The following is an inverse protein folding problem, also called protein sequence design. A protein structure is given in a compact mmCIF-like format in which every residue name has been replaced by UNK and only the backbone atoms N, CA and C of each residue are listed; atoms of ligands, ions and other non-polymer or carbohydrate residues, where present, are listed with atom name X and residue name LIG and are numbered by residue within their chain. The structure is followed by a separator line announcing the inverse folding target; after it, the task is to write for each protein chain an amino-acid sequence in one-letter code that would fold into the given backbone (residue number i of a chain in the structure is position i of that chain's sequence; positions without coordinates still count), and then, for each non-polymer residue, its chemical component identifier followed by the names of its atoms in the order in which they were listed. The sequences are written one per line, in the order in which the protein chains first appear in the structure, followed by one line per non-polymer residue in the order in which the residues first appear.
data_IF_572611478616
#
_entry.id   IF_572611478616
#
_cell.length_a   1.000
_cell.length_b   1.000
_cell.length_c   1.000
_cell.angle_alpha   90.00
_cell.angle_beta   90.00
_cell.angle_gamma   90.00
#
_symmetry.space_group_name_H-M   'P 1'
#
loop_
_entity.id
_entity.type
_entity.pdbx_description
1 polymer ?
#
# COMPACT_ATOMS: atom_id res chain seq x y z
N UNK A 1 15.55 29.03 26.08
CA UNK A 1 15.39 28.48 25.20
C UNK A 1 14.89 26.84 24.81
N UNK A 2 14.88 26.17 25.89
CA UNK A 2 14.74 24.29 25.93
C UNK A 2 13.28 24.53 26.74
N UNK A 3 12.30 24.85 26.82
CA UNK A 3 11.59 24.69 27.51
C UNK A 3 10.26 24.62 26.71
N UNK A 4 10.02 23.67 25.72
CA UNK A 4 8.94 23.41 25.33
C UNK A 4 8.14 22.16 25.61
N UNK A 5 7.37 21.81 25.61
CA UNK A 5 6.42 20.50 25.54
C UNK A 5 6.59 19.62 24.39
N UNK A 6 7.37 19.91 23.46
CA UNK A 6 8.12 19.51 22.28
C UNK A 6 9.54 18.62 22.46
N UNK A 7 9.96 18.90 23.81
CA UNK A 7 11.27 18.62 24.41
C UNK A 7 11.29 17.65 26.00
N UNK A 8 10.57 16.79 25.45
CA UNK A 8 10.15 15.59 27.10
C UNK A 8 11.44 14.86 26.91
N UNK A 9 12.13 14.93 28.16
CA UNK A 9 12.86 14.10 28.53
C UNK A 9 12.38 12.94 28.98
N UNK A 10 12.85 11.81 28.46
CA UNK A 10 12.18 10.51 28.54
C UNK A 10 12.61 9.26 29.02
N UNK A 11 13.81 9.73 30.12
CA UNK A 11 14.65 8.44 31.33
C UNK A 11 14.09 8.92 32.07
N UNK A 12 13.24 8.01 33.20
CA UNK A 12 12.92 8.23 34.66
C UNK A 12 14.09 8.38 35.08
N UNK A 13 14.46 9.04 36.41
CA UNK A 13 15.42 9.41 37.49
C UNK A 13 16.02 7.65 37.91
N UNK A 14 17.17 7.68 37.46
CA UNK A 14 17.97 6.54 38.04
C UNK A 14 17.97 5.21 37.00
N UNK A 15 17.85 5.78 35.88
CA UNK A 15 17.86 4.80 34.41
C UNK A 15 19.39 5.60 34.46
N UNK A 16 20.04 4.46 33.86
CA UNK A 16 21.60 5.16 33.28
C UNK A 16 21.61 5.13 31.55
N UNK A 17 21.81 5.94 31.10
CA UNK A 17 21.59 6.77 29.62
C UNK A 17 22.02 8.34 29.27
N UNK A 18 21.87 8.39 28.48
CA UNK A 18 21.93 10.01 28.21
C UNK A 18 20.53 10.44 27.82
N UNK A 19 20.23 11.59 28.14
CA UNK A 19 19.09 12.21 28.03
C UNK A 19 19.25 12.72 26.56
N UNK A 20 19.24 12.02 25.54
CA UNK A 20 18.99 12.59 24.43
C UNK A 20 17.90 12.96 24.10
N UNK A 21 16.96 13.87 23.64
CA UNK A 21 15.81 13.72 22.99
C UNK A 21 15.80 12.92 21.67
N UNK A 22 14.55 12.14 20.65
CA UNK A 22 14.19 11.32 19.74
C UNK A 22 14.77 11.94 18.77
N UNK A 23 15.55 13.29 18.57
CA UNK A 23 16.29 13.95 17.76
C UNK A 23 17.48 14.09 16.86
N UNK A 24 17.77 14.21 18.61
CA UNK A 24 19.71 13.85 18.80
C UNK A 24 19.77 12.07 18.56
N UNK A 25 18.96 11.60 19.10
CA UNK A 25 19.08 10.01 19.30
C UNK A 25 19.68 9.75 17.83
N UNK A 26 18.69 10.01 16.61
CA UNK A 26 18.94 10.47 15.34
C UNK A 26 19.83 10.82 14.54
N UNK A 27 20.27 12.10 15.21
CA UNK A 27 21.29 12.67 14.85
C UNK A 27 22.50 12.25 15.06
N UNK A 28 22.87 10.95 16.15
CA UNK A 28 24.10 10.24 16.64
C UNK A 28 23.81 9.32 15.87
N UNK A 29 22.53 8.47 15.54
CA UNK A 29 22.55 7.33 14.42
C UNK A 29 23.04 7.71 12.67
N UNK A 30 22.57 9.12 12.74
CA UNK A 30 22.58 9.76 11.21
C UNK A 30 23.93 10.04 10.79
N UNK A 31 24.92 10.65 12.28
CA UNK A 31 25.98 11.31 11.65
C UNK A 31 27.35 10.52 11.70
N UNK A 32 28.48 9.93 10.35
CA UNK A 32 27.85 10.21 9.30
C UNK A 32 27.43 8.97 8.47
N UNK A 33 26.98 8.31 8.47
CA UNK A 33 26.98 6.92 7.90
C UNK A 33 25.55 6.30 8.10
N UNK A 34 24.79 6.58 8.90
CA UNK A 34 23.27 5.92 9.14
C UNK A 34 22.38 6.51 8.17
N UNK A 35 22.59 7.47 7.71
CA UNK A 35 21.52 8.32 6.57
C UNK A 35 21.72 7.42 5.19
N UNK A 36 20.71 7.14 4.33
CA UNK A 36 20.40 7.11 3.10
C UNK A 36 20.53 8.49 2.36
N UNK A 37 21.87 8.06 1.62
CA UNK A 37 21.81 9.38 0.86
C UNK A 37 22.11 8.65 -0.76
N UNK A 38 21.59 10.17 -1.18
CA UNK A 38 21.61 9.78 -2.62
C UNK A 38 22.40 11.35 -3.36
N UNK A 39 22.62 11.67 -4.72
CA UNK A 39 23.40 12.72 -4.90
C UNK A 39 22.08 13.84 -4.62
N UNK A 40 22.59 14.44 -3.73
CA UNK A 40 21.58 15.38 -3.34
C UNK A 40 20.83 15.69 -2.08
N UNK A 41 20.94 14.49 -1.10
CA UNK A 41 19.55 14.85 -0.28
C UNK A 41 19.67 13.56 0.85
N UNK A 42 20.04 13.43 1.53
CA UNK A 42 20.06 12.40 2.38
C UNK A 42 18.60 12.61 3.41
N UNK A 43 18.15 10.94 4.05
CA UNK A 43 17.22 10.22 4.19
C UNK A 43 17.59 9.59 5.89
N UNK A 44 16.38 9.80 6.86
CA UNK A 44 16.82 9.47 7.95
C UNK A 44 15.87 8.76 8.61
N UNK A 45 15.80 7.52 9.17
CA UNK A 45 14.48 6.84 9.78
C UNK A 45 14.39 7.02 11.50
N UNK A 46 13.73 7.62 11.58
CA UNK A 46 13.01 7.73 12.99
C UNK A 46 11.71 6.42 13.52
N UNK A 47 12.01 5.46 14.31
CA UNK A 47 11.06 4.24 14.68
C UNK A 47 10.51 4.38 16.34
N UNK A 48 9.25 4.08 16.68
CA UNK A 48 8.83 3.73 17.60
C UNK A 48 10.13 2.49 18.32
N UNK A 49 10.85 1.70 17.98
CA UNK A 49 11.14 0.67 17.80
C UNK A 49 12.70 1.03 17.44
N UNK A 50 13.85 0.94 18.74
CA UNK A 50 15.48 0.85 18.15
C UNK A 50 15.45 0.16 17.34
N UNK A 51 15.14 -0.91 17.48
CA UNK A 51 15.49 -2.22 16.22
C UNK A 51 15.58 -2.43 14.99
N UNK A 52 14.79 -1.34 14.47
CA UNK A 52 14.41 -0.75 13.10
C UNK A 52 14.70 0.47 12.75
N UNK A 53 15.49 1.36 13.96
CA UNK A 53 16.62 1.90 13.26
C UNK A 53 17.93 1.42 13.00
N UNK A 54 18.38 0.54 14.01
CA UNK A 54 19.52 -0.12 13.59
C UNK A 54 19.90 -1.12 12.53
N UNK A 55 18.78 -1.33 11.98
CA UNK A 55 18.83 -2.13 10.40
C UNK A 55 18.86 -1.19 9.99
N UNK A 56 18.14 -0.07 9.64
CA UNK A 56 18.28 0.39 8.51
C UNK A 56 19.62 1.86 8.71
N UNK A 57 19.71 2.01 10.05
CA UNK A 57 21.51 2.16 9.69
C UNK A 57 23.04 1.22 9.38
N UNK A 58 22.37 0.42 9.91
CA UNK A 58 23.44 -1.03 9.16
C UNK A 58 23.47 -0.73 7.90
N UNK A 59 22.46 -1.14 7.51
CA UNK A 59 21.83 -1.07 5.61
C UNK A 59 22.82 0.08 5.36
N UNK A 60 22.56 0.76 5.72
CA UNK A 60 22.82 2.66 5.10
C UNK A 60 24.34 2.36 4.85
N UNK A 61 25.46 2.41 6.55
CA UNK A 61 26.90 2.33 6.60
C UNK A 61 26.96 1.52 5.56
N UNK A 62 27.02 -0.06 5.32
CA UNK A 62 27.05 -0.74 4.27
C UNK A 62 27.20 0.08 2.49
N UNK A 63 25.71 0.55 2.53
CA UNK A 63 25.64 1.32 1.18
C UNK A 63 26.58 2.56 1.32
N UNK A 64 26.84 3.35 2.19
CA UNK A 64 27.65 4.63 2.46
C UNK A 64 29.58 4.42 1.89
N UNK A 65 29.51 3.20 2.55
CA UNK A 65 30.78 2.25 2.22
C UNK A 65 31.12 1.95 0.57
N UNK A 66 30.38 1.29 0.15
CA UNK A 66 30.19 1.08 -1.33
C UNK A 66 30.33 2.61 -2.41
N UNK A 67 29.45 3.49 -2.05
CA UNK A 67 29.73 4.63 -2.72
C UNK A 67 30.65 5.30 -2.42
N UNK A 68 31.39 5.05 -0.95
CA UNK A 68 32.79 5.72 -1.06
C UNK A 68 33.80 4.76 -2.08
N UNK A 69 33.87 3.68 -2.27
CA UNK A 69 34.36 3.02 -2.87
C UNK A 69 34.15 2.74 -4.51
N UNK A 70 32.94 3.24 -5.25
CA UNK A 70 32.72 3.27 -6.65
C UNK A 70 32.15 4.35 -6.81
N UNK A 71 31.91 5.30 -5.88
CA UNK A 71 31.25 6.56 -6.29
C UNK A 71 29.77 6.47 -6.56
N UNK A 72 28.88 7.26 -6.74
CA UNK A 72 27.55 7.41 -7.34
C UNK A 72 27.10 6.77 -8.47
N UNK A 73 28.42 7.21 -9.21
CA UNK A 73 28.20 6.85 -10.93
C UNK A 73 28.68 5.48 -11.36
N UNK A 74 28.99 4.50 -9.61
CA UNK A 74 29.56 3.26 -10.33
C UNK A 74 28.58 2.33 -9.65
N UNK A 75 27.72 2.41 -8.99
CA UNK A 75 26.68 1.94 -8.32
C UNK A 75 25.23 1.75 -9.42
N UNK A 76 24.32 1.14 -9.42
CA UNK A 76 23.43 1.28 -10.16
C UNK A 76 22.06 1.47 -9.19
N UNK A 77 21.32 2.19 -9.68
CA UNK A 77 19.81 2.53 -8.78
C UNK A 77 19.48 2.04 -7.87
N UNK A 78 20.23 2.26 -6.41
CA UNK A 78 20.00 1.85 -5.09
C UNK A 78 18.07 1.62 -4.74
N UNK A 79 17.88 0.67 -4.02
CA UNK A 79 17.11 0.71 -2.85
C UNK A 79 16.31 2.05 -2.60
N UNK A 80 15.15 2.61 -2.70
CA UNK A 80 14.98 3.63 -2.18
C UNK A 80 14.79 3.59 -0.41
N UNK A 81 14.91 5.08 -0.01
CA UNK A 81 14.69 4.99 1.64
C UNK A 81 13.23 4.37 2.28
N UNK A 82 12.26 4.16 1.18
CA UNK A 82 11.01 3.80 1.46
C UNK A 82 11.08 2.17 1.75
N UNK A 83 12.06 1.64 0.48
CA UNK A 83 12.26 0.29 0.98
C UNK A 83 12.62 0.08 1.71
N UNK A 84 14.33 0.11 2.22
CA UNK A 84 15.54 0.01 3.14
C UNK A 84 14.44 -0.23 4.28
N UNK A 85 13.68 1.13 4.81
CA UNK A 85 12.82 1.47 5.68
C UNK A 85 11.59 0.03 5.70
N UNK A 86 10.79 -0.11 4.66
CA UNK A 86 10.31 -1.33 5.47
C UNK A 86 10.94 -2.89 5.25
N UNK A 87 11.77 -2.56 4.88
CA UNK A 87 12.46 -4.13 5.29
C UNK A 87 12.93 -4.02 6.48
N UNK A 88 13.52 -3.18 6.74
CA UNK A 88 13.57 -2.82 8.39
C UNK A 88 12.69 -3.10 9.16
N UNK A 89 11.33 -2.66 9.17
CA UNK A 89 9.77 -2.83 9.78
C UNK A 89 9.78 -4.24 9.53
N UNK A 90 9.91 -5.07 8.65
CA UNK A 90 9.94 -6.32 8.67
C UNK A 90 10.85 -7.16 9.30
N UNK A 91 11.97 -6.77 9.87
CA UNK A 91 12.79 -7.53 10.70
C UNK A 91 12.10 -7.58 11.99
N UNK A 92 11.57 -6.74 12.35
CA UNK A 92 10.88 -6.12 13.69
C UNK A 92 9.78 -7.96 14.44
N UNK A 93 9.79 -7.87 15.04
CA UNK A 93 8.84 -9.12 15.66
C UNK A 93 7.54 -9.39 15.23
N UNK A 94 6.82 -10.26 14.31
CA UNK A 94 5.88 -10.19 14.31
C UNK A 94 5.01 -9.84 15.39
N UNK A 95 4.06 -8.48 15.21
CA UNK A 95 3.15 -8.53 16.62
C UNK A 95 3.51 -7.16 17.54
N UNK A 96 5.27 -6.74 17.29
CA UNK A 96 5.21 -5.02 17.60
C UNK A 96 4.70 -4.17 16.63
N UNK A 97 3.49 -3.96 17.03
CA UNK A 97 3.45 -1.86 15.86
C UNK A 97 4.17 -1.22 16.46
N UNK A 98 4.88 -0.80 15.20
CA UNK A 98 5.63 0.68 15.43
C UNK A 98 5.34 1.86 13.83
N UNK A 99 5.24 2.82 14.53
CA UNK A 99 5.51 3.82 13.52
C UNK A 99 6.86 4.60 13.10
N UNK A 100 7.24 4.41 11.56
CA UNK A 100 8.09 4.89 11.51
C UNK A 100 8.16 6.32 10.57
N UNK A 101 9.24 7.21 10.69
CA UNK A 101 9.34 8.34 10.42
C UNK A 101 10.20 8.48 9.31
N UNK A 102 10.26 8.83 8.03
CA UNK A 102 10.75 9.30 7.32
C UNK A 102 11.35 10.85 7.40
N UNK A 103 12.91 11.41 7.55
CA UNK A 103 13.10 12.77 7.57
C UNK A 103 13.79 12.77 6.28
N UNK A 104 13.26 13.50 5.10
CA UNK A 104 14.40 13.50 3.82
C UNK A 104 14.56 14.60 3.84
N UNK A 105 15.79 15.22 4.08
CA UNK A 105 16.41 16.74 3.65
C UNK A 105 17.26 16.77 2.33
N UNK A 106 16.71 17.96 1.58
CA UNK A 106 18.17 18.11 0.56
C UNK A 106 18.49 20.02 1.21
N UNK A 107 20.18 19.72 1.42
CA UNK A 107 20.80 21.26 1.76
C UNK A 107 21.58 21.51 0.11
N UNK A 108 20.72 22.18 -0.18
CA UNK A 108 20.98 22.96 -1.79
C UNK A 108 20.71 24.05 -2.07
N UNK A 109 21.86 25.03 -1.53
CA UNK A 109 21.75 26.63 -1.66
C UNK A 109 20.69 27.33 -2.49
N UNK A 110 20.00 27.11 -3.58
CA UNK A 110 18.86 27.15 -4.24
C UNK A 110 17.56 26.78 -3.90
N UNK A 111 17.12 25.69 -3.34
CA UNK A 111 16.29 24.95 -2.82
C UNK A 111 16.25 24.22 -2.03
N UNK A 112 16.35 24.79 -0.62
CA UNK A 112 16.31 23.65 0.96
C UNK A 112 15.21 22.95 1.13
N UNK A 113 15.28 21.54 1.10
CA UNK A 113 13.70 21.33 1.47
C UNK A 113 13.48 20.15 2.70
N UNK A 114 13.12 20.05 3.47
CA UNK A 114 12.86 19.04 4.42
C UNK A 114 11.37 18.32 4.14
N UNK A 115 11.03 17.31 3.54
CA UNK A 115 9.82 16.17 3.63
C UNK A 115 9.94 14.97 4.62
N UNK A 116 8.50 15.21 5.18
CA UNK A 116 8.40 14.05 6.60
C UNK A 116 6.95 12.90 5.99
N UNK A 117 7.24 12.17 5.90
CA UNK A 117 6.68 10.75 5.52
C UNK A 117 6.92 10.18 6.39
N UNK A 118 5.48 9.20 6.48
CA UNK A 118 5.42 7.83 8.27
C UNK A 118 4.23 7.26 8.04
N UNK A 119 4.69 5.58 8.36
CA UNK A 119 3.97 4.74 8.41
C UNK A 119 2.96 5.01 9.62
N UNK A 120 1.94 4.03 8.98
CA UNK A 120 1.09 4.06 10.49
C UNK A 120 1.34 3.11 10.91
N UNK A 121 1.52 3.00 12.84
CA UNK A 121 1.93 2.03 13.81
C UNK A 121 1.20 0.48 13.17
N UNK A 122 0.31 0.32 12.63
CA UNK A 122 0.05 -1.20 11.95
C UNK A 122 0.19 -1.35 11.02
N UNK A 123 1.19 -0.87 10.55
CA UNK A 123 2.23 -1.40 8.51
C UNK A 123 3.29 -2.74 9.59
N UNK A 124 3.85 -2.66 10.61
CA UNK A 124 4.83 -3.74 10.63
C UNK A 124 3.94 -5.00 10.91
N UNK A 125 2.94 -4.92 11.22
CA UNK A 125 1.93 -6.09 11.76
C UNK A 125 1.43 -6.47 10.13
N UNK A 126 0.79 -5.64 9.36
CA UNK A 126 0.42 -5.93 8.04
C UNK A 126 1.42 -6.43 7.18
N UNK A 127 2.58 -6.12 7.26
CA UNK A 127 3.74 -6.70 6.45
C UNK A 127 4.25 -7.94 6.97
N UNK A 128 4.23 -8.46 8.40
CA UNK A 128 4.19 -9.65 8.92
C UNK A 128 3.04 -10.72 8.70
N UNK A 129 1.93 -9.90 8.23
CA UNK A 129 1.17 -10.85 7.77
C UNK A 129 1.16 -11.15 6.21
N UNK A 130 1.63 -10.13 5.53
CA UNK A 130 2.20 -10.57 4.15
C UNK A 130 3.04 -11.15 4.01
N UNK A 131 3.60 -11.46 4.47
CA UNK A 131 4.74 -12.42 4.72
C UNK A 131 4.68 -13.93 5.29
N UNK A 132 3.83 -13.68 6.00
CA UNK A 132 3.15 -15.06 6.87
C UNK A 132 2.03 -16.03 5.81
N UNK A 133 1.57 -15.47 4.98
CA UNK A 133 0.03 -15.70 4.31
C UNK A 133 0.71 -15.43 2.79
N UNK A 134 0.65 -17.26 2.04
CA UNK A 134 0.84 -16.95 0.66
C UNK A 134 -0.06 -16.46 -0.45
N UNK A 135 -1.42 -15.85 0.06
CA UNK A 135 -2.05 -15.45 -0.70
C UNK A 135 -1.85 -13.94 -1.02
N UNK A 136 -1.27 -13.24 0.42
CA UNK A 136 -1.33 -12.51 0.86
C UNK A 136 0.07 -11.90 -0.24
N UNK A 137 1.12 -12.79 0.24
CA UNK A 137 2.33 -12.55 -0.72
C UNK A 137 2.05 -12.77 -2.26
N UNK A 138 1.40 -13.36 -2.68
CA UNK A 138 1.08 -13.37 -3.93
C UNK A 138 1.02 -12.02 -4.37
N UNK A 139 -0.50 -11.19 -3.68
CA UNK A 139 -1.09 -9.87 -4.06
C UNK A 139 0.26 -8.90 -4.20
N UNK A 140 0.64 -8.75 -2.87
CA UNK A 140 2.08 -8.10 -2.90
C UNK A 140 3.18 -8.25 -3.94
N UNK A 141 3.29 -9.28 -4.48
CA UNK A 141 4.19 -9.91 -5.82
C UNK A 141 3.75 -8.92 -6.85
N UNK A 142 1.98 -9.46 -7.18
CA UNK A 142 1.50 -8.92 -8.07
C UNK A 142 1.52 -7.39 -7.97
N UNK A 143 1.22 -6.77 -7.20
CA UNK A 143 1.82 -5.44 -6.34
C UNK A 143 3.23 -4.51 -7.42
N UNK A 144 4.16 -5.65 -6.89
CA UNK A 144 5.52 -4.97 -7.30
C UNK A 144 5.54 -5.06 -8.52
N UNK A 145 5.20 -6.55 -9.42
CA UNK A 145 5.37 -6.47 -10.66
C UNK A 145 4.64 -5.61 -11.46
N UNK A 146 3.59 -5.36 -11.16
CA UNK A 146 2.64 -3.92 -11.72
C UNK A 146 2.86 -2.55 -11.71
N UNK A 147 3.97 -2.43 -10.71
CA UNK A 147 4.49 -1.21 -10.29
C UNK A 147 6.08 -1.31 -11.01
N UNK A 148 6.73 -1.93 -11.82
CA UNK A 148 7.79 -2.04 -12.09
C UNK A 148 7.43 -1.64 -13.44
N UNK A 149 8.31 -0.55 -14.38
CA UNK A 149 8.81 0.49 -15.37
C UNK A 149 9.92 -0.41 -16.00
N UNK A 150 9.90 -0.68 -17.27
CA UNK A 150 11.02 -0.78 -18.00
C UNK A 150 11.37 0.20 -19.26
N UNK A 151 12.47 0.49 -19.50
CA UNK A 151 12.40 1.14 -20.94
C UNK A 151 12.30 0.26 -22.30
N UNK A 152 12.21 1.06 -23.14
CA UNK A 152 12.65 -0.11 -24.63
C UNK A 152 13.95 -0.72 -24.45
N UNK A 153 14.76 -0.91 -23.77
CA UNK A 153 15.78 -1.76 -23.83
C UNK A 153 15.73 -2.62 -22.58
N UNK A 154 14.26 -2.82 -21.88
CA UNK A 154 13.90 -3.99 -21.27
C UNK A 154 14.57 -3.41 -19.65
N UNK A 155 15.52 -2.23 -19.62
CA UNK A 155 16.23 -2.16 -18.06
C UNK A 155 15.46 -1.31 -16.80
N UNK A 156 15.28 -1.62 -15.85
CA UNK A 156 14.20 -1.72 -14.87
C UNK A 156 14.17 0.11 -14.77
N UNK A 157 13.71 1.56 -15.53
CA UNK A 157 13.46 2.52 -14.77
C UNK A 157 12.62 2.95 -13.51
N UNK A 158 11.74 2.33 -13.12
CA UNK A 158 11.28 1.98 -12.19
C UNK A 158 10.94 0.74 -11.28
N UNK A 159 11.94 0.63 -10.20
CA UNK A 159 11.48 -0.25 -9.09
C UNK A 159 10.47 -0.92 -8.57
N UNK A 160 9.40 -2.03 -8.75
CA UNK A 160 7.87 -2.23 -8.33
C UNK A 160 8.01 -2.27 -6.60
N UNK A 161 9.29 -3.31 -5.98
CA UNK A 161 9.38 -3.17 -4.42
C UNK A 161 9.82 -1.91 -3.83
N UNK A 162 10.43 -0.87 -4.50
CA UNK A 162 10.57 0.19 -4.01
C UNK A 162 8.83 1.17 -4.26
N UNK A 163 8.22 1.15 -5.20
CA UNK A 163 7.08 2.38 -5.41
C UNK A 163 6.31 1.43 -4.44
N UNK A 164 6.17 0.08 -4.25
CA UNK A 164 5.07 -0.74 -3.50
C UNK A 164 5.55 0.07 -1.98
N UNK A 165 6.69 0.00 -1.68
CA UNK A 165 6.74 0.06 -0.35
C UNK A 165 6.66 1.95 -0.15
N UNK A 166 6.96 2.32 -1.08
CA UNK A 166 6.37 3.88 -0.87
C UNK A 166 4.72 4.13 -0.63
N UNK A 167 3.99 3.27 -1.10
CA UNK A 167 2.67 3.52 -0.88
C UNK A 167 2.06 2.71 0.44
N UNK A 168 3.55 2.45 1.80
CA UNK A 168 3.25 2.34 2.81
C UNK A 168 3.59 3.90 3.72
N UNK A 169 3.79 4.88 3.35
CA UNK A 169 4.29 6.19 3.68
C UNK A 169 3.34 7.19 3.43
N UNK A 170 2.81 7.58 4.14
CA UNK A 170 1.74 8.99 4.33
C UNK A 170 2.73 10.26 3.98
N UNK A 171 2.74 11.09 3.18
CA UNK A 171 3.84 12.54 3.48
C UNK A 171 2.61 13.16 4.49
N UNK A 172 3.13 14.52 4.75
CA UNK A 172 2.53 15.44 6.21
C UNK A 172 2.09 16.29 5.11
N UNK A 173 1.93 16.85 4.08
CA UNK A 173 1.46 17.20 3.17
C UNK A 173 0.26 16.28 2.63
N UNK A 174 -0.11 15.28 3.05
CA UNK A 174 -1.26 14.55 2.30
C UNK A 174 -1.20 14.24 0.94
N UNK A 175 -0.06 14.23 -0.09
CA UNK A 175 0.01 14.11 -1.27
C UNK A 175 0.22 13.01 -1.64
N UNK A 176 0.86 11.86 -0.73
CA UNK A 176 1.08 10.37 -0.87
C UNK A 176 -0.09 9.61 -1.82
N UNK A 177 0.52 8.66 -2.74
CA UNK A 177 -0.13 8.18 -3.39
C UNK A 177 -0.64 6.86 -2.39
N UNK A 178 -1.80 6.40 -2.40
CA UNK A 178 -2.40 5.15 -1.39
C UNK A 178 -2.32 3.90 -2.44
N UNK A 179 -2.27 2.82 -1.27
CA UNK A 179 -1.93 1.80 -1.47
C UNK A 179 -3.48 0.92 -2.29
N UNK A 180 -4.38 1.35 -1.33
CA UNK A 180 -6.02 1.04 -1.68
C UNK A 180 -6.08 1.68 -3.54
N UNK A 181 -5.73 2.79 -3.31
CA UNK A 181 -5.97 3.30 -4.49
C UNK A 181 -5.34 3.01 -5.82
N UNK A 182 -4.27 2.36 -4.96
CA UNK A 182 -3.03 1.47 -6.55
C UNK A 182 -3.74 0.19 -7.13
N UNK A 183 -4.31 -0.28 -5.70
CA UNK A 183 -4.77 -1.86 -5.84
C UNK A 183 -5.88 -1.53 -6.84
N UNK A 184 -7.02 -0.69 -6.28
CA UNK A 184 -8.55 0.21 -7.09
C UNK A 184 -8.04 -0.21 -8.63
N UNK A 185 -6.98 0.53 -8.92
CA UNK A 185 -6.76 1.01 -10.34
C UNK A 185 -6.14 -0.54 -11.25
N UNK A 186 -5.35 -0.70 -10.25
CA UNK A 186 -4.96 -2.41 -10.91
C UNK A 186 -6.03 -3.31 -10.99
N UNK A 187 -7.07 -3.36 -9.83
CA UNK A 187 -8.35 -4.18 -10.66
C UNK A 187 -9.69 -3.91 -11.64
N UNK A 188 -9.13 -2.55 -11.44
CA UNK A 188 -10.63 -1.60 -12.58
C UNK A 188 -9.66 -1.57 -13.97
N UNK A 189 -8.44 -2.12 -14.02
CA UNK A 189 -7.89 -2.18 -15.30
C UNK A 189 -8.52 -2.93 -16.57
N UNK A 190 -9.05 -2.52 -17.49
CA UNK A 190 -9.63 -3.38 -18.74
C UNK A 190 -8.73 -4.31 -19.10
N UNK A 191 -7.51 -3.50 -19.80
CA UNK A 191 -6.39 -4.15 -20.39
C UNK A 191 -5.73 -5.15 -20.07
N UNK A 192 -5.62 -5.70 -18.94
CA UNK A 192 -4.98 -6.53 -17.80
C UNK A 192 -6.42 -7.26 -17.34
N UNK A 193 -5.88 -8.39 -18.37
CA UNK A 193 -6.76 -9.77 -17.68
C UNK A 193 -6.50 -10.40 -16.36
N UNK A 194 -6.23 -10.09 -15.61
CA UNK A 194 -6.17 -11.00 -14.35
C UNK A 194 -6.62 -12.64 -14.21
N UNK A 195 -5.42 -13.58 -13.91
CA UNK A 195 -6.52 -14.44 -13.33
C UNK A 195 -7.88 -14.44 -12.40
N UNK A 196 -8.40 -15.33 -12.46
CA UNK A 196 -9.30 -15.54 -11.16
C UNK A 196 -8.34 -15.60 -9.93
N UNK A 197 -7.53 -16.53 -9.67
CA UNK A 197 -6.68 -16.53 -8.47
C UNK A 197 -6.30 -15.16 -8.16
N UNK A 198 -5.23 -14.76 -9.34
CA UNK A 198 -4.37 -13.07 -8.92
C UNK A 198 -5.51 -12.06 -8.57
N UNK A 199 -6.45 -11.93 -9.56
CA UNK A 199 -7.68 -11.21 -8.87
C UNK A 199 -7.95 -10.82 -7.09
N UNK A 200 -8.07 -12.38 -6.89
CA UNK A 200 -8.37 -12.19 -5.27
C UNK A 200 -7.49 -12.55 -4.63
N UNK A 201 -6.03 -12.69 -4.63
CA UNK A 201 -5.04 -12.26 -4.26
C UNK A 201 -4.59 -10.85 -4.20
N UNK A 202 -5.02 -10.08 -4.94
CA UNK A 202 -5.19 -8.78 -5.21
C UNK A 202 -5.67 -8.37 -4.49
N UNK A 203 -7.49 -8.48 -4.71
CA UNK A 203 -8.52 -8.26 -3.64
C UNK A 203 -8.23 -8.27 -2.20
N UNK A 204 -8.11 -9.71 -1.78
CA UNK A 204 -7.47 -9.70 -0.38
C UNK A 204 -6.59 -8.97 0.01
N UNK A 205 -5.29 -8.95 -0.41
CA UNK A 205 -4.31 -7.90 -0.06
C UNK A 205 -4.79 -6.46 0.00
N UNK A 206 -5.89 -5.59 -0.49
CA UNK A 206 -6.84 -4.50 -0.34
C UNK A 206 -7.25 -4.46 1.13
N UNK A 207 -8.22 -5.53 1.22
CA UNK A 207 -9.09 -6.15 2.28
C UNK A 207 -8.08 -5.78 3.78
N UNK A 208 -7.43 -7.09 3.71
CA UNK A 208 -6.30 -7.16 4.76
C UNK A 208 -5.76 -5.43 5.02
N UNK A 209 -5.14 -4.79 4.24
CA UNK A 209 -5.09 -3.74 5.03
C UNK A 209 -5.89 -2.23 5.06
N UNK A 210 -6.47 -2.47 4.12
CA UNK A 210 -7.82 -1.65 4.86
C UNK A 210 -8.26 -2.14 6.05
N UNK A 211 -8.73 -3.43 6.68
CA UNK A 211 -8.51 -3.29 8.03
C UNK A 211 -7.64 -3.47 9.04
N UNK A 212 -6.60 -3.53 8.61
CA UNK A 212 -5.37 -3.25 9.59
C UNK A 212 -4.61 -2.04 9.34
N UNK A 213 -4.59 -1.69 8.52
CA UNK A 213 -3.66 -0.30 8.39
C UNK A 213 -4.65 0.64 8.68
N UNK A 214 -5.98 1.01 7.86
CA UNK A 214 -6.82 1.64 8.06
C UNK A 214 -7.81 1.49 9.05
N UNK A 215 -8.03 0.32 9.53
CA UNK A 215 -9.22 0.36 10.84
C UNK A 215 -10.10 -0.15 10.46
N UNK A 216 -10.33 -0.32 9.10
CA UNK A 216 -12.11 -0.27 8.04
C UNK A 216 -12.70 -1.46 8.19
N UNK A 217 -13.89 -1.03 9.14
CA UNK A 217 -14.33 -2.17 9.98
C UNK A 217 -16.00 -2.90 9.22
N UNK A 218 -15.92 -1.53 8.05
CA UNK A 218 -17.50 -1.75 6.97
C UNK A 218 -17.36 -3.25 6.37
N UNK A 219 -18.90 -3.81 6.93
CA UNK A 219 -19.30 -4.84 5.70
C UNK A 219 -20.23 -4.22 4.31
N UNK A 220 -18.78 -4.46 3.91
CA UNK A 220 -19.46 -3.97 2.26
C UNK A 220 -20.35 -5.42 1.27
N UNK A 221 -20.49 -6.72 2.16
CA UNK A 221 -21.14 -7.51 1.76
C UNK A 221 -22.81 -7.39 1.14
N UNK A 222 -23.42 -6.69 2.07
CA UNK A 222 -24.44 -6.66 1.82
C UNK A 222 -24.76 -5.81 0.65
N UNK A 223 -24.05 -4.45 0.47
CA UNK A 223 -23.89 -3.38 -0.85
C UNK A 223 -23.66 -3.89 -1.71
N UNK A 224 -22.42 -5.03 -1.80
CA UNK A 224 -22.00 -5.54 -3.16
C UNK A 224 -22.85 -6.28 -3.46
N UNK A 225 -23.82 -7.55 -2.87
CA UNK A 225 -24.92 -8.32 -3.06
C UNK A 225 -25.64 -7.40 -3.84
N UNK A 226 -26.66 -6.23 -3.55
CA UNK A 226 -27.51 -5.57 -4.23
C UNK A 226 -26.90 -5.00 -5.41
N UNK A 227 -25.38 -4.71 -5.75
CA UNK A 227 -24.92 -4.27 -6.57
C UNK A 227 -25.12 -5.42 -8.05
N UNK A 228 -24.51 -6.63 -7.52
CA UNK A 228 -24.00 -7.94 -8.07
C UNK A 228 -25.44 -8.46 -8.84
N UNK A 229 -26.52 -8.26 -7.96
CA UNK A 229 -27.89 -8.37 -8.20
C UNK A 229 -28.38 -7.98 -9.72
N UNK A 230 -28.07 -6.71 -9.11
CA UNK A 230 -28.80 -5.51 -10.28
C UNK A 230 -27.71 -5.49 -11.42
N UNK A 231 -26.53 -5.59 -11.56
CA UNK A 231 -25.99 -6.18 -12.71
C UNK A 231 -26.30 -7.39 -13.07
N UNK A 232 -26.56 -8.43 -12.52
CA UNK A 232 -27.07 -9.74 -12.91
C UNK A 232 -28.66 -10.04 -13.66
N UNK A 233 -29.44 -9.30 -12.86
CA UNK A 233 -31.05 -9.35 -13.24
C UNK A 233 -31.45 -8.10 -13.75
N UNK A 234 -30.73 -7.00 -13.55
CA UNK A 234 -31.36 -6.20 -14.09
C UNK A 234 -31.68 -5.67 -15.43
N UNK A 235 -32.57 -4.79 -16.10
CA UNK A 235 -32.53 -4.24 -17.25
C UNK A 235 -31.75 -4.20 -17.80
N UNK A 236 -31.42 -5.31 -19.68
CA UNK A 236 -29.86 -4.14 -19.94
C UNK A 236 -28.80 -5.96 -20.08
N UNK A 237 -27.93 -5.61 -20.61
CA UNK A 237 -26.36 -6.79 -20.58
C UNK A 237 -26.28 -6.46 -18.74
N UNK A 238 -25.14 -7.60 -18.50
CA UNK A 238 -24.56 -7.47 -17.48
C UNK A 238 -23.33 -6.26 -17.63
N UNK A 239 -22.79 -6.93 -18.60
CA UNK A 239 -21.65 -6.21 -18.93
C UNK A 239 -21.67 -4.42 -19.14
N UNK A 240 -23.16 -3.61 -19.75
CA UNK A 240 -23.36 -2.49 -19.52
C UNK A 240 -23.61 -1.92 -18.25
N UNK A 241 -24.16 -2.70 -16.49
CA UNK A 241 -24.58 -2.79 -15.81
C UNK A 241 -23.41 -2.05 -15.22
N UNK A 242 -22.20 -2.84 -15.62
CA UNK A 242 -21.14 -3.46 -14.46
C UNK A 242 -20.36 -1.62 -14.92
N UNK A 243 -20.32 -1.30 -16.32
CA UNK A 243 -19.92 0.10 -16.82
C UNK A 243 -20.53 1.16 -16.27
N UNK A 244 -21.84 0.78 -15.86
CA UNK A 244 -22.68 1.96 -15.54
C UNK A 244 -22.43 2.16 -14.12
N UNK A 245 -21.85 1.10 -13.02
CA UNK A 245 -21.72 1.08 -11.80
C UNK A 245 -20.43 1.72 -11.97
N UNK A 246 -19.00 1.21 -12.89
CA UNK A 246 -18.09 2.19 -12.93
C UNK A 246 -18.06 3.37 -13.07
N UNK A 247 -18.99 4.17 -13.45
CA UNK A 247 -18.54 5.23 -14.04
C UNK A 247 -19.13 6.06 -12.91
N UNK A 248 -20.03 5.77 -11.71
CA UNK A 248 -20.30 6.29 -10.65
C UNK A 248 -19.75 5.99 -9.57
N UNK A 249 -19.03 4.35 -9.39
CA UNK A 249 -18.50 3.93 -8.16
C UNK A 249 -17.57 4.85 -7.44
N UNK A 250 -17.24 6.04 -7.92
CA UNK A 250 -16.12 6.83 -6.66
C UNK A 250 -16.95 8.00 -6.49
N UNK A 251 -18.07 8.39 -6.94
CA UNK A 251 -18.99 9.39 -6.90
C UNK A 251 -20.06 9.54 -5.69
N UNK A 252 -20.38 9.69 -4.75
CA UNK A 252 -20.83 9.55 -3.52
C UNK A 252 -22.12 10.04 -3.60
N UNK A 253 -22.84 11.13 -4.29
CA UNK A 253 -24.05 11.12 -4.91
C UNK A 253 -24.69 10.37 -6.04
N UNK A 254 -23.72 10.40 -7.00
CA UNK A 254 -23.93 9.24 -8.05
C UNK A 254 -24.07 8.04 -7.81
N UNK A 255 -23.39 7.07 -6.79
CA UNK A 255 -23.44 5.82 -6.49
C UNK A 255 -24.60 6.22 -5.52
N UNK A 256 -24.95 6.90 -4.60
CA UNK A 256 -26.08 6.78 -3.79
C UNK A 256 -27.65 7.11 -4.53
N UNK A 257 -27.49 7.63 -5.69
CA UNK A 257 -28.30 7.36 -6.57
C UNK A 257 -28.75 5.94 -7.71
N UNK A 258 -27.53 5.13 -7.91
CA UNK A 258 -27.72 4.07 -8.46
C UNK A 258 -28.04 2.81 -7.43
N UNK A 259 -27.64 3.28 -6.08
CA UNK A 259 -27.76 2.38 -5.28
C UNK A 259 -29.56 2.43 -4.85
N UNK A 260 -29.93 3.26 -4.83
CA UNK A 260 -31.76 3.59 -4.60
C UNK A 260 -32.38 2.95 -5.75
N UNK A 261 -31.86 3.46 -7.30
CA UNK A 261 -32.62 2.68 -8.38
C UNK A 261 -32.12 1.41 -8.68
N UNK A 262 -31.22 0.33 -8.14
CA UNK A 262 -30.80 -0.79 -7.93
C UNK A 262 -31.50 -1.33 -6.83
N UNK A 263 -32.29 -0.78 -5.96
CA UNK A 263 -33.19 -1.37 -4.66
C UNK A 263 -34.65 -1.00 -5.19
N UNK A 264 -35.09 -0.48 -5.73
CA UNK A 264 -36.13 -0.35 -5.99
C UNK A 264 -36.36 -1.13 -7.40
N UNK A 265 -35.44 -1.43 -8.22
CA UNK A 265 -35.52 -2.20 -8.97
C UNK A 265 -35.82 -3.76 -8.64
N UNK A 266 -35.01 -3.96 -8.03
CA UNK A 266 -34.75 -5.62 -7.37
C UNK A 266 -35.90 -5.64 -6.41
N UNK A 267 -36.69 -4.93 -5.88
CA UNK A 267 -37.74 -5.05 -5.23
C UNK A 267 -39.17 -5.37 -5.71
N UNK A 268 -39.04 -4.73 -7.56
CA UNK A 268 -40.23 -4.08 -8.49
C UNK A 268 -40.14 -5.94 -8.68
N UNK A 269 -38.82 -6.35 -9.28
CA UNK A 269 -38.72 -7.76 -9.83
C UNK A 269 -38.95 -8.91 -8.76
N UNK A 270 -39.44 -8.27 -7.49
CA UNK A 270 -39.82 -9.70 -6.37
C UNK A 270 -38.74 -9.80 -5.81
N UNK A 271 -37.46 -9.49 -5.77
CA UNK A 271 -35.82 -10.10 -5.37
C UNK A 271 -35.68 -9.24 -3.86
N UNK A 272 -35.50 -10.28 -2.88
CA UNK A 272 -35.25 -9.61 -1.37
C UNK A 272 -33.95 -9.17 -1.54
N UNK A 273 -33.67 -7.39 -0.95
CA UNK A 273 -32.48 -6.59 -0.69
C UNK A 273 -32.16 -6.71 0.30
N UNK A 274 -30.84 -7.55 0.77
CA UNK A 274 -30.71 -7.35 1.96
C UNK A 274 -30.15 -6.10 2.90
N UNK A 275 -29.73 -5.22 1.81
CA UNK A 275 -28.99 -4.15 2.15
C UNK A 275 -29.72 -3.08 2.78
N UNK A 276 -29.55 -2.55 4.36
CA UNK A 276 -30.21 -1.98 5.39
C UNK A 276 -29.58 -0.35 4.72
N UNK A 277 -29.98 0.98 4.73
CA UNK A 277 -29.67 2.26 5.11
C UNK A 277 -28.16 2.38 5.28
N UNK A 278 -28.11 1.83 6.68
CA UNK A 278 -26.63 1.95 7.61
C UNK A 278 -25.43 1.01 7.05
N UNK A 279 -25.71 0.25 5.98
CA UNK A 279 -24.48 -0.21 4.81
C UNK A 279 -24.10 0.65 4.29
N UNK A 280 -25.38 1.79 3.88
CA UNK A 280 -24.70 2.72 2.93
C UNK A 280 -24.25 4.05 3.01
N UNK A 281 -24.56 4.23 4.38
CA UNK A 281 -24.52 5.31 5.24
C UNK A 281 -23.01 5.86 5.06
N UNK A 282 -21.63 4.34 4.80
CA UNK A 282 -20.43 5.06 4.82
C UNK A 282 -19.82 5.48 3.56
N UNK A 283 -20.57 4.79 2.24
CA UNK A 283 -20.08 5.06 1.21
C UNK A 283 -20.38 6.37 0.47
N UNK A 284 -21.54 6.73 1.04
CA UNK A 284 -22.35 8.08 0.25
C UNK A 284 -22.06 9.28 1.49
N UNK A 285 -21.94 8.94 2.54
CA UNK A 285 -21.61 10.40 3.69
C UNK A 285 -20.08 11.12 3.16
N UNK A 286 -20.42 12.02 3.40
CA UNK A 286 -18.39 12.68 3.30
C UNK A 286 -17.37 12.43 4.37
N UNK A 287 -17.44 11.46 4.91
CA UNK A 287 -16.41 11.14 5.96
C UNK A 287 -14.99 10.88 5.66
N UNK A 288 -14.54 11.45 6.16
CA UNK A 288 -13.20 10.73 6.57
C UNK A 288 -12.90 9.02 5.71
N UNK A 289 -12.63 8.48 4.76
CA UNK A 289 -11.85 7.21 4.25
C UNK A 289 -13.82 6.93 3.96
N UNK A 290 -14.51 7.80 3.37
CA UNK A 290 -15.35 7.08 2.51
C UNK A 290 -14.98 6.73 0.92
N UNK A 291 -13.87 7.09 0.64
CA UNK A 291 -13.23 7.23 -0.87
C UNK A 291 -12.70 5.89 -1.13
N UNK A 292 -11.92 4.84 0.08
CA UNK A 292 -10.94 3.80 0.17
C UNK A 292 -12.48 2.62 0.53
N UNK A 293 -13.77 2.75 1.23
CA UNK A 293 -14.66 2.28 1.23
C UNK A 293 -15.10 2.01 -0.59
N UNK A 294 -15.46 2.91 -0.80
CA UNK A 294 -16.20 3.08 -2.19
C UNK A 294 -14.90 2.05 -3.12
N UNK A 295 -13.94 1.94 -3.15
CA UNK A 295 -13.24 1.44 -3.96
C UNK A 295 -12.97 -0.06 -3.58
N UNK A 296 -12.92 -0.73 -2.38
CA UNK A 296 -13.01 -1.66 -1.93
C UNK A 296 -14.69 -2.15 -1.99
N UNK A 297 -15.51 -1.90 -2.52
CA UNK A 297 -17.03 -2.04 -2.75
C UNK A 297 -16.50 -2.64 -4.22
N UNK A 298 -16.11 -2.06 -5.31
CA UNK A 298 -15.70 -2.43 -6.46
C UNK A 298 -14.77 -3.66 -6.81
N UNK A 299 -13.66 -4.05 -5.81
CA UNK A 299 -13.30 -5.18 -5.81
C UNK A 299 -14.45 -6.53 -5.15
N UNK A 300 -15.15 -5.98 -4.06
CA UNK A 300 -16.57 -6.94 -3.66
C UNK A 300 -17.21 -7.35 -4.72
N UNK A 301 -17.63 -6.38 -5.32
CA UNK A 301 -18.56 -6.28 -6.75
C UNK A 301 -17.96 -7.15 -7.99
N UNK A 302 -16.81 -7.47 -8.03
CA UNK A 302 -16.22 -7.59 -9.10
C UNK A 302 -15.93 -9.64 -8.49
N UNK A 303 -15.67 -9.90 -7.44
CA UNK A 303 -15.12 -11.05 -6.45
C UNK A 303 -16.92 -11.84 -6.71
N UNK A 304 -17.93 -11.06 -6.68
CA UNK A 304 -19.48 -11.87 -6.35
C UNK A 304 -19.56 -12.23 -7.71
N UNK A 305 -20.07 -11.11 -9.01
CA UNK A 305 -20.23 -11.61 -9.72
C UNK A 305 -19.50 -12.42 -10.88
N UNK A 306 -17.74 -12.73 -10.22
CA UNK A 306 -17.06 -14.10 -10.93
C UNK A 306 -17.64 -15.11 -9.73
N UNK A 307 -17.78 -15.11 -8.53
CA UNK A 307 -18.61 -16.76 -8.03
C UNK A 307 -19.58 -16.79 -8.39
N UNK A 308 -20.56 -15.99 -8.71
CA UNK A 308 -21.96 -16.38 -9.37
C UNK A 308 -22.12 -16.48 -11.14
N UNK A 309 -21.05 -16.68 -11.51
CA UNK A 309 -20.58 -16.85 -13.34
C UNK A 309 -20.83 -15.73 -14.45
N UNK A 310 -21.28 -14.41 -13.72
CA UNK A 310 -21.52 -13.75 -14.64
C UNK A 310 -21.12 -13.13 -15.51
N UNK A 311 -21.53 -13.27 -16.82
CA UNK A 311 -20.37 -13.13 -17.98
C UNK A 311 -20.52 -11.56 -18.15
N UNK A 312 -19.54 -11.34 -17.69
CA UNK A 312 -18.87 -9.59 -17.81
C UNK A 312 -17.90 -9.03 -18.81
N UNK A 313 -17.47 -9.98 -19.16
CA UNK A 313 -16.02 -9.84 -20.22
C UNK A 313 -15.92 -10.97 -20.91
N UNK A 314 -15.82 -10.82 -22.17
CA UNK A 314 -15.58 -11.68 -23.37
C UNK A 314 -14.07 -12.67 -24.02
N UNK A 315 -12.99 -11.54 -22.92
CA UNK A 315 -11.68 -12.48 -23.54
C UNK A 315 -11.65 -13.87 -22.49
N UNK A 316 -10.99 -15.26 -23.04
CA UNK A 316 -10.74 -16.21 -22.56
C UNK A 316 -9.36 -15.80 -21.64
N UNK A 317 -9.13 -16.50 -20.52
CA UNK A 317 -8.08 -16.48 -19.99
C UNK A 317 -6.91 -17.03 -20.54
N UNK A 318 -5.96 -16.60 -21.12
CA UNK A 318 -4.87 -17.06 -21.98
C UNK A 318 -4.03 -17.41 -21.14
N UNK A 319 -3.46 -19.30 -20.42
CA UNK A 319 -3.21 -19.50 -19.94
C UNK A 319 -1.63 -18.97 -20.26
N UNK A 320 -1.24 -17.83 -19.62
CA UNK A 320 0.16 -17.65 -19.74
C UNK A 320 0.98 -18.33 -19.00
N UNK A 321 2.08 -19.03 -19.04
CA UNK A 321 3.56 -19.14 -18.37
C UNK A 321 3.98 -18.15 -17.40
N UNK A 322 4.07 -18.75 -16.03
CA UNK A 322 4.00 -17.56 -15.26
C UNK A 322 5.22 -17.30 -14.06
N UNK A 323 5.97 -16.53 -14.47
CA UNK A 323 7.38 -15.83 -13.44
C UNK A 323 7.00 -16.01 -12.32
N UNK A 324 5.63 -15.45 -12.02
CA UNK A 324 5.41 -15.28 -10.30
C UNK A 324 5.35 -16.65 -9.52
N UNK A 325 5.36 -17.96 -10.13
CA UNK A 325 5.01 -18.79 -9.42
C UNK A 325 6.95 -19.18 -8.59
N UNK A 326 7.38 -19.21 -9.86
CA UNK A 326 9.06 -19.45 -9.56
C UNK A 326 9.40 -18.40 -8.45
N UNK A 327 8.76 -16.94 -8.12
CA UNK A 327 8.75 -16.20 -7.02
C UNK A 327 8.79 -16.42 -6.12
N UNK A 328 7.54 -17.08 -6.30
CA UNK A 328 7.14 -17.64 -4.84
C UNK A 328 7.59 -18.24 -3.93
N UNK A 329 8.81 -19.15 -4.64
CA UNK A 329 9.30 -20.48 -4.38
C UNK A 329 11.02 -19.73 -3.91
N UNK A 330 11.40 -18.40 -4.23
CA UNK A 330 12.37 -17.95 -3.93
C UNK A 330 11.92 -17.06 -2.55
N UNK A 331 13.00 -17.20 -1.32
CA UNK A 331 12.92 -16.75 -0.13
C UNK A 331 12.57 -15.12 -0.52
N UNK A 332 12.30 -14.26 0.31
CA UNK A 332 11.52 -12.80 0.74
C UNK A 332 13.06 -12.15 0.94
N UNK A 333 14.16 -13.11 0.99
CA UNK A 333 15.28 -13.00 1.91
C UNK A 333 16.72 -12.99 0.76
N UNK A 334 16.32 -13.69 -0.65
CA UNK A 334 17.58 -13.87 -1.13
C UNK A 334 17.55 -12.79 -2.83
N UNK A 335 16.82 -11.58 -2.47
CA UNK A 335 16.77 -10.61 -3.88
C UNK A 335 17.72 -9.58 -3.41
N UNK A 336 18.99 -9.67 -2.31
CA UNK A 336 19.28 -8.82 -2.25
C UNK A 336 21.04 -9.53 -2.72
N UNK A 337 20.97 -9.78 -3.84
CA UNK A 337 22.46 -9.75 -4.47
C UNK A 337 22.16 -10.14 -5.92
N UNK A 338 22.33 -8.41 -6.83
CA UNK A 338 22.71 -8.38 -8.07
C UNK A 338 24.59 -9.13 -7.77
N UNK A 339 24.95 -9.50 -8.64
CA UNK A 339 26.43 -10.15 -8.96
C UNK A 339 27.44 -9.21 -8.25
N UNK A 340 28.81 -9.43 -7.96
CA UNK A 340 29.69 -8.69 -7.40
C UNK A 340 30.49 -8.17 -8.74
#
# INVERSE_FOLDING_TARGET
MFDTNKALNTLPPGVPGWPVCRGCRIAMWALPYGAWVTVGSATVLSCEVGAAEREFAERNVRNAQRVMQLGFGGLPPGARAEQVAAHALRSLQPLLPAAATLWSFKNDNQDPWLRVTQTRRAVPLFLARVDGNAELRLGWLLLQRSLTRRDKNGQVTTSGPAEAARLLFEAEDGRSRSLISQLHYLLQDPDRAWRARDRAALSRLAFTYAEEVLGMKTDLKPVATVIADWIEHGSGSPRGRLAEYRSVALNDYRLGALLLQAHFRLTLDGREVGAQPQHWEPLIQQRPRAWEQRMLLAAHVLELLRERGVAVNDKAEEEVDDPVEQLLQKSVFDDEMGPA
#
